data_IF_376641346704
#
_entry.id   IF_376641346704
#
_cell.length_a   1.000
_cell.length_b   1.000
_cell.length_c   1.000
_cell.angle_alpha   90.00
_cell.angle_beta   90.00
_cell.angle_gamma   90.00
#
_symmetry.space_group_name_H-M   'P 1'
#
loop_
_entity.id
_entity.type
_entity.pdbx_description
1 polymer ?
#
# COMPACT_ATOMS: atom_id res chain seq x y z
N UNK A 1 -2.15 57.73 -35.44
CA UNK A 1 -2.57 57.14 -34.14
C UNK A 1 -2.14 55.55 -34.86
N UNK A 2 -1.27 55.12 -34.98
CA UNK A 2 -0.64 53.27 -35.25
C UNK A 2 -0.74 52.98 -33.76
N UNK A 3 -2.19 51.92 -33.32
CA UNK A 3 -1.47 51.33 -31.90
C UNK A 3 -0.20 50.04 -32.32
N UNK A 4 0.69 49.95 -31.24
CA UNK A 4 1.77 49.42 -31.20
C UNK A 4 1.12 47.72 -31.44
N UNK A 5 1.53 46.80 -32.21
CA UNK A 5 1.08 45.48 -31.91
C UNK A 5 2.48 44.98 -31.38
N UNK A 6 1.38 44.93 -30.04
CA UNK A 6 1.87 43.51 -29.00
C UNK A 6 1.55 42.68 -29.44
N UNK A 7 2.56 41.73 -30.48
CA UNK A 7 2.54 40.12 -30.37
C UNK A 7 3.66 40.05 -29.06
N UNK A 8 2.92 39.36 -27.84
CA UNK A 8 3.14 38.71 -27.00
C UNK A 8 3.72 37.62 -27.82
N UNK A 9 5.28 37.69 -27.31
CA UNK A 9 6.56 36.71 -28.03
C UNK A 9 6.24 35.76 -27.55
N UNK A 10 6.69 34.56 -27.90
CA UNK A 10 7.07 33.06 -27.56
C UNK A 10 7.94 32.76 -26.75
N UNK A 11 8.81 33.61 -26.65
CA UNK A 11 10.02 33.57 -26.00
C UNK A 11 9.84 32.98 -24.44
N UNK A 12 9.08 32.85 -23.67
CA UNK A 12 8.81 32.85 -22.52
C UNK A 12 8.41 31.06 -22.49
N UNK A 13 8.48 30.61 -23.19
CA UNK A 13 7.99 29.19 -23.16
C UNK A 13 10.01 28.46 -23.33
N UNK A 14 10.17 28.53 -22.23
CA UNK A 14 11.72 27.95 -21.89
C UNK A 14 12.06 26.71 -23.03
N UNK A 15 13.31 26.62 -23.88
CA UNK A 15 13.98 26.55 -24.56
C UNK A 15 14.02 24.81 -24.51
N UNK A 16 14.57 24.44 -25.82
CA UNK A 16 14.96 23.12 -25.81
C UNK A 16 15.76 22.49 -24.67
N UNK A 17 16.67 23.02 -24.45
CA UNK A 17 17.67 22.66 -23.37
C UNK A 17 17.20 22.73 -21.45
N UNK A 18 16.21 23.88 -21.37
CA UNK A 18 15.60 24.28 -20.36
C UNK A 18 14.62 23.21 -20.24
N UNK A 19 13.77 22.21 -21.27
CA UNK A 19 12.90 21.09 -20.68
C UNK A 19 13.48 19.82 -20.19
N UNK A 20 14.66 19.85 -21.23
CA UNK A 20 15.24 18.42 -20.82
C UNK A 20 15.71 18.51 -19.85
N UNK A 21 16.16 19.62 -18.81
CA UNK A 21 16.99 19.98 -17.60
C UNK A 21 15.51 19.38 -16.73
N UNK A 22 14.54 19.90 -16.80
CA UNK A 22 13.78 20.36 -16.14
C UNK A 22 12.77 18.39 -16.07
N UNK A 23 12.94 17.70 -17.16
CA UNK A 23 12.37 16.38 -17.26
C UNK A 23 13.68 15.74 -16.34
N UNK A 24 14.79 15.91 -16.58
CA UNK A 24 16.07 15.23 -15.58
C UNK A 24 15.81 15.12 -14.26
N UNK A 25 15.33 16.90 -13.91
CA UNK A 25 14.97 16.82 -12.98
C UNK A 25 14.06 16.46 -11.87
N UNK A 26 12.61 16.05 -12.30
CA UNK A 26 11.57 15.54 -12.04
C UNK A 26 11.72 13.98 -12.08
N UNK A 27 12.43 13.19 -12.92
CA UNK A 27 13.11 11.77 -12.58
C UNK A 27 13.99 11.85 -11.36
N UNK A 28 14.90 12.62 -11.25
CA UNK A 28 15.53 12.38 -10.18
C UNK A 28 14.66 12.81 -8.60
N UNK A 29 13.91 13.79 -8.64
CA UNK A 29 12.84 13.96 -7.42
C UNK A 29 11.80 12.44 -7.20
N UNK A 30 11.43 12.06 -8.73
CA UNK A 30 11.31 10.83 -8.11
C UNK A 30 11.56 9.44 -7.94
N UNK A 31 13.01 9.53 -8.22
CA UNK A 31 13.75 8.75 -7.50
C UNK A 31 14.35 8.51 -5.91
N UNK A 32 14.28 10.22 -5.76
CA UNK A 32 14.50 11.03 -4.27
C UNK A 32 13.42 10.22 -3.47
N UNK A 33 12.15 10.41 -3.92
CA UNK A 33 10.93 9.87 -2.93
C UNK A 33 10.88 8.74 -2.94
N UNK A 34 11.12 7.91 -4.51
CA UNK A 34 10.97 6.52 -3.79
C UNK A 34 11.79 5.78 -3.07
N UNK A 35 12.93 6.40 -3.14
CA UNK A 35 14.03 6.28 -2.04
C UNK A 35 13.73 6.40 -0.28
N UNK A 36 13.52 7.60 -0.45
CA UNK A 36 12.74 8.50 1.08
C UNK A 36 11.49 6.77 1.68
N UNK A 37 10.84 6.93 0.52
CA UNK A 37 9.95 6.27 1.08
C UNK A 37 10.05 4.73 1.09
N UNK A 38 10.88 4.37 0.88
CA UNK A 38 11.47 2.21 0.94
C UNK A 38 12.19 2.59 2.15
N UNK A 39 12.80 3.94 2.75
CA UNK A 39 13.57 4.01 3.58
C UNK A 39 12.56 4.16 4.52
N UNK A 40 11.31 4.78 4.56
CA UNK A 40 10.54 4.80 5.88
C UNK A 40 9.47 3.84 6.13
N UNK A 41 9.04 3.08 4.68
CA UNK A 41 8.68 1.62 5.43
C UNK A 41 9.41 0.55 5.87
N UNK A 42 11.06 0.70 5.71
CA UNK A 42 11.59 -0.07 6.44
C UNK A 42 11.97 0.41 7.57
N UNK A 43 11.93 1.84 7.99
CA UNK A 43 11.59 1.93 9.41
C UNK A 43 10.80 1.94 10.25
N UNK A 44 9.59 1.78 9.86
CA UNK A 44 8.20 1.29 10.50
C UNK A 44 8.08 0.27 10.21
N UNK A 45 8.69 -1.32 9.77
CA UNK A 45 8.54 -2.44 9.79
C UNK A 45 9.69 -3.33 10.54
N UNK A 46 10.51 -2.04 10.74
CA UNK A 46 12.26 -3.09 11.82
C UNK A 46 11.08 -2.51 13.57
N UNK A 47 10.60 -1.28 13.17
CA UNK A 47 9.72 -0.81 14.65
C UNK A 47 8.95 -2.00 14.99
N UNK A 48 7.84 -2.39 14.19
CA UNK A 48 7.02 -3.29 14.13
C UNK A 48 7.82 -4.96 14.88
N UNK A 49 9.09 -5.30 13.90
CA UNK A 49 9.53 -6.31 14.47
C UNK A 49 9.90 -6.74 15.48
N UNK A 50 10.55 -5.19 15.99
CA UNK A 50 11.18 -5.12 18.01
C UNK A 50 10.10 -5.28 18.58
N UNK A 51 9.07 -4.21 18.43
CA UNK A 51 7.55 -4.58 19.54
C UNK A 51 7.00 -6.00 19.48
N UNK A 52 6.65 -6.99 18.34
CA UNK A 52 6.17 -7.98 18.29
C UNK A 52 7.04 -8.98 19.25
N UNK A 53 8.35 -8.78 19.45
CA UNK A 53 9.22 -9.41 20.48
C UNK A 53 9.23 -9.09 22.04
N UNK A 54 8.03 -8.27 22.39
CA UNK A 54 7.57 -7.82 23.69
C UNK A 54 6.90 -8.75 24.38
N UNK A 55 6.65 -8.45 25.71
CA UNK A 55 5.95 -9.74 26.60
C UNK A 55 4.87 -10.46 26.03
N UNK A 56 4.24 -9.61 25.40
CA UNK A 56 2.59 -9.64 24.64
C UNK A 56 2.25 -9.26 22.92
N UNK A 57 2.13 -10.94 21.95
CA UNK A 57 1.69 -10.74 20.59
C UNK A 57 0.36 -11.47 20.40
N UNK A 58 -0.42 -10.95 19.54
CA UNK A 58 -1.75 -11.36 19.02
C UNK A 58 -1.32 -11.85 17.54
N UNK A 59 -1.22 -12.97 17.12
CA UNK A 59 -1.37 -13.35 15.64
C UNK A 59 -2.82 -13.42 14.96
N UNK A 60 -2.69 -12.54 14.11
CA UNK A 60 -4.10 -12.29 13.18
C UNK A 60 -4.04 -13.36 11.69
N UNK A 61 -4.52 -14.03 11.41
CA UNK A 61 -4.96 -14.97 10.29
C UNK A 61 -5.64 -14.05 9.38
N UNK A 62 -4.42 -13.77 8.12
CA UNK A 62 -4.67 -13.00 7.31
C UNK A 62 -5.76 -13.04 6.27
N UNK A 63 -6.77 -12.14 6.11
CA UNK A 63 -7.94 -12.74 5.25
C UNK A 63 -7.92 -12.82 3.68
N UNK A 64 -8.06 -13.97 3.14
CA UNK A 64 -8.65 -14.38 1.58
C UNK A 64 -8.09 -13.19 0.25
N UNK A 65 -9.16 -11.96 1.18
CA UNK A 65 -9.16 -10.67 0.55
C UNK A 65 -8.12 -10.39 0.30
N UNK A 66 -7.15 -10.29 0.85
CA UNK A 66 -5.65 -9.81 0.79
C UNK A 66 -4.81 -10.48 -0.72
N UNK A 67 -4.98 -11.67 -0.59
CA UNK A 67 -4.53 -12.94 -1.56
C UNK A 67 -4.82 -12.40 -2.77
N UNK A 68 -6.17 -11.98 -2.81
CA UNK A 68 -6.90 -11.85 -4.32
C UNK A 68 -6.16 -10.85 -4.88
N UNK A 69 -6.50 -9.41 -3.66
CA UNK A 69 -5.66 -8.63 -4.20
C UNK A 69 -4.34 -8.38 -4.76
N UNK A 70 -3.43 -9.66 -4.15
CA UNK A 70 -2.05 -9.58 -4.56
C UNK A 70 -2.16 -10.44 -6.36
N UNK A 71 -2.93 -10.93 -6.54
CA UNK A 71 -3.08 -11.31 -7.82
C UNK A 71 -3.57 -10.32 -8.68
N UNK A 72 -4.43 -9.61 -8.30
CA UNK A 72 -5.14 -8.23 -9.34
C UNK A 72 -4.07 -6.74 -9.37
N UNK A 73 -2.95 -7.09 -8.15
CA UNK A 73 -2.24 -5.88 -8.57
C UNK A 73 -0.94 -6.39 -9.36
N UNK A 74 -0.98 -7.26 -9.10
CA UNK A 74 -0.01 -8.09 -10.29
C UNK A 74 0.06 -7.77 -11.32
N UNK A 75 -1.46 -8.43 -11.87
CA UNK A 75 -1.75 -8.38 -13.24
C UNK A 75 -2.19 -6.40 -13.39
N UNK A 76 -2.41 -5.63 -12.81
CA UNK A 76 -2.14 -4.40 -12.73
C UNK A 76 -1.14 -4.01 -13.37
N UNK A 77 -0.38 -4.52 -12.73
CA UNK A 77 1.60 -4.23 -13.07
C UNK A 77 1.73 -4.57 -14.61
N UNK A 78 1.55 -5.40 -14.77
CA UNK A 78 1.12 -6.01 -16.13
C UNK A 78 0.62 -5.43 -17.33
N UNK A 79 -0.61 -4.80 -17.18
CA UNK A 79 -1.15 -4.01 -17.82
C UNK A 79 -0.60 -2.67 -18.22
N UNK A 80 0.20 -2.12 -17.32
CA UNK A 80 0.76 -0.98 -17.03
C UNK A 80 1.99 -0.62 -17.79
N UNK A 81 2.69 -1.87 -17.42
CA UNK A 81 4.08 -2.15 -18.85
C UNK A 81 3.76 -2.08 -20.03
N UNK A 82 2.35 -3.08 -19.99
CA UNK A 82 1.95 -2.71 -21.71
C UNK A 82 1.05 -1.78 -22.18
N UNK A 83 0.77 -0.97 -21.46
CA UNK A 83 0.31 0.77 -22.09
C UNK A 83 1.81 1.06 -21.98
N UNK A 84 2.93 1.22 -21.17
CA UNK A 84 4.29 1.91 -21.48
C UNK A 84 4.80 1.39 -22.75
N UNK A 85 4.70 0.04 -23.12
CA UNK A 85 5.25 -0.74 -24.22
C UNK A 85 4.61 -0.04 -25.47
N UNK A 86 2.99 -0.04 -25.52
CA UNK A 86 2.21 0.25 -26.42
C UNK A 86 2.47 1.56 -26.74
N UNK A 87 2.39 2.72 -25.75
CA UNK A 87 3.21 3.90 -25.80
C UNK A 87 4.41 4.14 -26.90
N UNK A 88 5.60 3.58 -26.87
CA UNK A 88 6.34 3.63 -26.95
C UNK A 88 6.28 3.18 -28.45
N UNK A 89 5.96 2.31 -28.59
CA UNK A 89 5.33 1.78 -29.88
C UNK A 89 4.59 2.89 -31.19
N UNK A 90 3.80 4.22 -30.30
CA UNK A 90 3.04 5.15 -30.72
C UNK A 90 1.37 4.77 -31.01
N UNK A 91 0.93 3.66 -30.48
CA UNK A 91 -0.12 3.28 -30.79
C UNK A 91 -1.11 3.81 -29.90
N UNK A 92 -1.86 5.02 -30.03
CA UNK A 92 -2.62 5.44 -29.01
C UNK A 92 -4.26 4.59 -28.43
N UNK A 93 -4.34 3.91 -29.10
CA UNK A 93 -5.98 3.30 -28.62
C UNK A 93 -5.38 2.09 -27.80
N UNK A 94 -4.45 1.55 -27.96
CA UNK A 94 -3.66 0.33 -27.51
C UNK A 94 -3.18 0.55 -26.15
N UNK A 95 -2.91 1.79 -25.77
CA UNK A 95 -1.79 2.57 -24.70
C UNK A 95 -3.41 3.28 -23.47
N UNK A 96 -4.33 3.22 -24.66
CA UNK A 96 -5.66 3.84 -23.92
C UNK A 96 -6.40 2.95 -23.68
N UNK A 97 -7.11 1.68 -24.23
CA UNK A 97 -7.21 0.87 -23.56
C UNK A 97 -6.42 -0.14 -22.44
N UNK A 98 -5.72 -0.12 -22.14
CA UNK A 98 -4.35 -0.99 -20.98
C UNK A 98 -4.31 0.06 -20.05
N UNK A 99 -4.69 1.95 -20.16
CA UNK A 99 -4.54 3.01 -19.33
C UNK A 99 -5.81 2.36 -18.16
N UNK A 100 -6.72 2.08 -18.86
CA UNK A 100 -8.12 2.25 -18.68
C UNK A 100 -8.05 0.56 -18.08
N UNK A 101 -7.51 -0.79 -18.20
CA UNK A 101 -7.57 -1.87 -17.68
C UNK A 101 -6.74 -1.60 -16.42
N UNK A 102 -6.30 -1.02 -16.27
CA UNK A 102 -4.95 -0.64 -15.47
C UNK A 102 -5.55 0.29 -13.98
N UNK A 103 -6.37 1.01 -14.57
CA UNK A 103 -7.39 1.71 -13.40
C UNK A 103 -8.28 0.90 -12.76
N UNK A 104 -9.07 0.28 -14.03
CA UNK A 104 -9.98 -0.51 -13.13
C UNK A 104 -9.55 -1.42 -12.16
N UNK A 105 -8.53 -1.92 -12.46
CA UNK A 105 -7.86 -3.21 -11.37
C UNK A 105 -7.08 -2.44 -10.38
N UNK A 106 -6.64 -1.46 -10.60
CA UNK A 106 -6.26 -0.76 -9.17
C UNK A 106 -7.43 -0.26 -8.41
N UNK A 107 -8.67 0.17 -9.07
CA UNK A 107 -9.96 0.24 -8.24
C UNK A 107 -10.25 -1.07 -8.02
N UNK A 108 -10.27 -2.33 -8.62
CA UNK A 108 -10.52 -3.75 -8.24
C UNK A 108 -9.45 -4.20 -6.63
N UNK A 109 -8.39 -3.49 -6.60
CA UNK A 109 -7.43 -3.84 -5.47
C UNK A 109 -8.15 -2.95 -4.60
N UNK A 110 -8.22 -1.57 -4.16
CA UNK A 110 -8.73 -1.26 -3.69
C UNK A 110 -9.84 -1.35 -3.20
N UNK A 111 -11.30 -1.78 -3.43
CA UNK A 111 -12.32 -2.98 -3.28
C UNK A 111 -11.77 -3.86 -2.44
N UNK A 112 -10.44 -4.55 -2.91
CA UNK A 112 -10.38 -6.03 -2.08
C UNK A 112 -9.67 -5.98 -0.68
N UNK A 113 -9.01 -4.41 -0.56
CA UNK A 113 -8.44 -4.06 0.10
C UNK A 113 -9.38 -3.49 1.72
N UNK A 114 -10.19 -2.77 1.15
CA UNK A 114 -10.97 -2.90 2.08
C UNK A 114 -11.96 -3.44 2.63
N UNK A 115 -12.56 -5.02 1.43
CA UNK A 115 -13.28 -5.85 2.22
C UNK A 115 -12.42 -6.57 2.96
N UNK A 116 -11.01 -6.36 2.91
CA UNK A 116 -9.76 -7.48 3.98
C UNK A 116 -9.43 -6.33 5.13
N UNK A 117 -9.59 -5.15 5.21
CA UNK A 117 -10.02 -4.66 6.47
C UNK A 117 -11.11 -4.66 6.79
N UNK A 118 -12.23 -4.61 6.34
CA UNK A 118 -13.62 -4.68 6.65
C UNK A 118 -13.55 -6.04 8.22
N UNK A 119 -13.22 -7.34 7.21
CA UNK A 119 -12.69 -8.74 8.07
C UNK A 119 -12.01 -8.54 9.28
N UNK A 120 -10.97 -7.45 9.14
CA UNK A 120 -9.58 -7.61 10.18
C UNK A 120 -10.72 -6.95 11.31
N UNK A 121 -11.10 -5.95 10.61
CA UNK A 121 -11.88 -5.09 11.79
C UNK A 121 -12.99 -5.64 12.49
N UNK A 122 -13.91 -6.56 11.69
CA UNK A 122 -14.95 -7.30 12.37
C UNK A 122 -14.66 -8.62 13.22
N UNK A 123 -13.07 -8.67 13.13
CA UNK A 123 -12.73 -9.79 14.09
C UNK A 123 -12.20 -8.89 15.79
N UNK A 124 -13.03 -7.90 15.92
CA UNK A 124 -12.36 -6.78 16.67
C UNK A 124 -10.26 -6.66 16.54
N UNK A 125 -10.11 -6.77 15.93
CA UNK A 125 -8.50 -6.10 15.26
C UNK A 125 -8.67 -4.65 15.18
N UNK A 126 -8.31 -4.27 16.12
CA UNK A 126 -8.45 -2.40 16.38
C UNK A 126 -7.14 -1.72 16.49
N UNK A 127 -6.66 -0.61 16.03
CA UNK A 127 -5.63 0.47 15.93
C UNK A 127 -4.60 0.51 17.54
N UNK A 128 -5.84 0.38 18.11
CA UNK A 128 -5.35 -0.01 19.68
C UNK A 128 -6.03 -1.20 20.48
N UNK A 129 -6.11 -2.51 19.88
CA UNK A 129 -7.30 -3.27 20.45
C UNK A 129 -6.42 -3.43 22.08
N UNK A 130 -6.88 -3.42 23.15
CA UNK A 130 -6.79 -4.57 23.92
C UNK A 130 -7.45 -5.92 23.94
N UNK A 131 -7.25 -7.31 24.41
CA UNK A 131 -7.99 -8.50 24.57
C UNK A 131 -9.63 -7.68 24.92
N UNK A 132 -10.16 -7.01 25.53
CA UNK A 132 -11.17 -6.67 25.80
C UNK A 132 -11.82 -5.98 24.49
N UNK A 133 -11.30 -6.09 23.51
CA UNK A 133 -11.85 -5.36 22.19
C UNK A 133 -11.90 -6.56 21.43
N UNK A 134 -11.02 -7.56 21.49
CA UNK A 134 -11.31 -8.52 20.21
C UNK A 134 -12.65 -9.31 20.28
N UNK A 135 -13.46 -9.04 19.07
CA UNK A 135 -14.83 -9.69 19.16
C UNK A 135 -14.43 -10.91 18.21
N UNK A 136 -14.02 -12.23 18.49
CA UNK A 136 -13.65 -12.80 17.85
C UNK A 136 -13.36 -14.35 18.68
N UNK A 137 -13.36 -15.69 17.71
CA UNK A 137 -13.20 -16.99 18.41
C UNK A 137 -12.04 -17.13 18.42
N UNK A 138 -11.34 -17.13 19.78
CA UNK A 138 -10.18 -17.48 20.41
C UNK A 138 -9.45 -18.89 18.94
N UNK A 139 -8.31 -19.00 18.94
CA UNK A 139 -7.87 -20.36 17.91
C UNK A 139 -8.16 -20.00 16.69
N UNK A 140 -9.27 -20.14 16.48
CA UNK A 140 -9.75 -19.50 14.79
C UNK A 140 -9.03 -18.21 14.36
N UNK A 141 -9.83 -17.33 14.88
CA UNK A 141 -9.61 -15.57 14.56
C UNK A 141 -8.13 -15.29 15.24
N UNK A 142 -7.63 -15.38 15.98
CA UNK A 142 -6.72 -14.45 16.76
C UNK A 142 -6.16 -16.12 18.02
N UNK A 143 -5.12 -15.62 18.03
CA UNK A 143 -4.25 -16.17 19.32
C UNK A 143 -3.52 -15.76 20.29
N UNK A 144 -3.30 -15.69 21.36
CA UNK A 144 -2.82 -14.50 22.15
C UNK A 144 -1.41 -15.42 22.41
N UNK A 145 -0.11 -14.98 22.58
CA UNK A 145 1.06 -15.14 23.09
C UNK A 145 1.32 -13.94 23.98
N UNK A 146 2.16 -14.95 25.29
CA UNK A 146 2.90 -14.12 26.39
C UNK A 146 3.55 -14.44 26.69
N UNK A 147 4.85 -13.90 27.31
CA UNK A 147 6.01 -14.06 26.95
C UNK A 147 7.00 -15.51 26.07
N UNK A 148 6.25 -14.94 24.74
CA UNK A 148 6.43 -15.98 23.94
C UNK A 148 6.01 -17.51 24.27
N UNK A 149 5.08 -17.62 24.72
CA UNK A 149 4.04 -18.89 24.72
C UNK A 149 2.63 -18.51 24.84
N UNK A 150 2.19 -19.51 23.59
CA UNK A 150 0.76 -19.34 22.99
C UNK A 150 0.07 -19.40 24.53
N UNK A 151 -0.64 -18.80 24.72
CA UNK A 151 -1.86 -18.92 26.33
C UNK A 151 -2.94 -19.48 25.68
N UNK A 152 -3.80 -20.57 26.79
CA UNK A 152 -5.01 -21.34 26.67
C UNK A 152 -6.26 -20.23 27.12
N UNK A 153 -6.86 -20.36 26.32
CA UNK A 153 -8.21 -19.68 27.22
C UNK A 153 -9.32 -20.78 27.58
N UNK A 154 -9.21 -20.64 28.55
CA UNK A 154 -10.85 -21.07 29.08
C UNK A 154 -11.45 -20.46 30.01
N UNK A 155 -13.00 -20.70 29.68
CA UNK A 155 -13.98 -20.04 30.69
C UNK A 155 -13.71 -18.19 30.16
N UNK A 156 -13.30 -17.98 29.58
CA UNK A 156 -13.36 -16.14 29.50
C UNK A 156 -11.59 -15.94 29.94
N UNK A 157 -11.16 -17.11 30.62
CA UNK A 157 -9.79 -16.85 31.39
C UNK A 157 -8.42 -17.50 30.73
N UNK A 158 -7.61 -16.72 30.86
CA UNK A 158 -5.96 -17.28 29.82
C UNK A 158 -5.27 -17.81 30.83
N UNK A 159 -4.30 -18.62 30.55
CA UNK A 159 -3.47 -19.49 31.39
C UNK A 159 -2.31 -19.80 30.70
N UNK A 160 -1.05 -20.08 31.10
CA UNK A 160 -0.09 -20.77 30.48
C UNK A 160 -0.53 -22.45 29.93
N UNK A 161 0.14 -22.62 28.89
CA UNK A 161 -0.34 -24.28 28.67
C UNK A 161 0.29 -25.04 29.84
N UNK A 162 1.70 -24.62 30.37
CA UNK A 162 2.44 -25.46 31.40
C UNK A 162 1.25 -25.45 32.89
N UNK A 163 0.63 -24.24 33.14
CA UNK A 163 -0.44 -24.66 34.25
C UNK A 163 -1.15 -25.29 34.67
N UNK A 164 -1.47 -26.93 34.81
CA UNK A 164 -1.67 -27.69 34.63
C UNK A 164 -3.24 -28.10 35.55
N UNK A 165 -3.18 -26.92 36.53
CA UNK A 165 -3.55 -26.34 37.81
C UNK A 165 -5.24 -25.07 37.23
N UNK A 166 -4.33 -24.57 36.14
CA UNK A 166 -5.05 -23.20 35.87
C UNK A 166 -5.56 -22.28 37.05
N UNK A 167 -4.34 -22.24 38.51
CA UNK A 167 -4.81 -21.61 39.33
C UNK A 167 -4.80 -20.26 39.43
N UNK A 168 -3.92 -20.02 38.55
CA UNK A 168 -3.80 -17.75 38.55
C UNK A 168 -4.21 -17.60 36.74
N UNK A 169 -5.56 -17.36 36.77
CA UNK A 169 -5.76 -16.70 35.67
C UNK A 169 -4.96 -15.42 35.44
N UNK A 170 -4.44 -15.37 34.06
CA UNK A 170 -3.37 -14.05 33.67
C UNK A 170 -4.51 -13.12 33.14
N UNK A 171 -5.61 -12.81 32.99
CA UNK A 171 -6.30 -11.46 32.36
C UNK A 171 -5.88 -10.55 33.11
N UNK A 172 -5.48 -10.19 34.71
CA UNK A 172 -5.11 -8.89 34.97
C UNK A 172 -3.57 -8.40 34.16
N UNK A 173 -2.97 -9.44 33.73
CA UNK A 173 -1.43 -9.15 33.28
C UNK A 173 -1.53 -9.00 32.14
N UNK A 174 -2.46 -9.66 31.18
CA UNK A 174 -2.69 -10.02 29.33
C UNK A 174 -3.32 -8.43 29.21
N UNK A 175 -4.77 -8.30 30.02
CA UNK A 175 -5.89 -6.97 29.43
C UNK A 175 -5.00 -5.82 29.92
N UNK A 176 -4.60 -5.69 31.07
CA UNK A 176 -4.41 -4.78 30.87
C UNK A 176 -2.83 -3.97 30.21
N UNK A 177 -2.53 -4.75 29.33
CA UNK A 177 -1.18 -4.44 28.12
C UNK A 177 -2.21 -4.05 26.92
N UNK A 178 -1.50 -3.10 26.20
CA UNK A 178 -2.45 -3.00 24.99
C UNK A 178 -0.88 -3.46 24.18
N UNK A 179 -1.66 -3.93 22.49
CA UNK A 179 -1.07 -4.34 21.26
C UNK A 179 -0.08 -2.94 20.80
N UNK A 180 0.84 -2.60 21.33
CA UNK A 180 1.43 -1.27 20.57
C UNK A 180 1.58 -1.86 19.10
N UNK A 181 2.26 -3.01 18.69
CA UNK A 181 2.44 -3.75 17.87
C UNK A 181 1.44 -3.74 16.71
N UNK A 182 0.04 -3.87 17.02
CA UNK A 182 -0.76 -3.95 16.13
C UNK A 182 -1.61 -2.10 15.43
N UNK A 183 -1.14 -1.11 16.39
CA UNK A 183 -0.84 0.26 15.98
C UNK A 183 -0.05 0.33 14.41
N UNK A 184 1.27 -0.29 14.54
CA UNK A 184 1.93 0.06 13.34
C UNK A 184 1.66 -0.69 11.85
N UNK A 185 0.59 -1.94 12.09
CA UNK A 185 -0.04 -2.57 10.69
C UNK A 185 -0.70 -1.32 9.86
N UNK A 186 -2.01 -0.48 11.46
CA UNK A 186 -2.59 0.08 10.71
C UNK A 186 -1.82 1.30 9.85
N UNK A 187 -0.58 1.94 10.24
CA UNK A 187 0.37 2.83 10.00
C UNK A 187 0.78 2.57 8.80
N UNK A 188 1.28 1.34 8.93
CA UNK A 188 2.11 0.73 7.47
C UNK A 188 0.71 0.49 6.53
N UNK A 189 -0.21 0.23 6.59
CA UNK A 189 -1.41 0.13 5.85
C UNK A 189 -2.13 1.11 5.36
N UNK A 190 -2.55 2.64 6.39
CA UNK A 190 -3.10 3.56 6.38
C UNK A 190 -1.70 4.27 4.85
N UNK A 191 -0.91 4.03 5.85
CA UNK A 191 0.47 5.06 4.30
C UNK A 191 0.38 4.44 3.26
N UNK A 192 0.69 3.21 3.26
CA UNK A 192 -0.16 2.69 1.74
C UNK A 192 -0.79 2.65 1.06
N UNK A 193 -1.86 3.11 1.83
CA UNK A 193 -3.30 3.20 1.26
C UNK A 193 -3.77 4.89 0.31
N UNK A 194 -2.39 5.86 1.58
CA UNK A 194 -2.38 7.07 0.96
C UNK A 194 -1.38 7.29 -0.07
N UNK A 195 -0.79 6.37 -0.64
CA UNK A 195 0.37 6.54 -1.85
C UNK A 195 -0.50 6.05 -2.89
N UNK A 196 -1.33 4.79 -2.63
CA UNK A 196 -2.12 4.17 -3.51
C UNK A 196 -3.12 4.70 -3.94
N UNK A 197 -4.03 6.19 -3.52
CA UNK A 197 -4.94 6.93 -3.45
C UNK A 197 -4.09 7.84 -4.65
N UNK A 198 -2.98 8.48 -4.38
CA UNK A 198 -1.92 9.51 -5.35
C UNK A 198 -1.68 8.77 -6.32
N UNK A 199 -1.44 7.20 -6.57
CA UNK A 199 -1.28 6.29 -7.74
C UNK A 199 -2.40 6.94 -8.54
N UNK A 200 -3.55 6.54 -8.05
CA UNK A 200 -4.75 6.34 -8.55
C UNK A 200 -5.34 7.41 -9.01
N UNK A 201 -4.76 8.65 -8.43
CA UNK A 201 -5.10 9.98 -8.88
C UNK A 201 -3.95 10.23 -10.31
N UNK A 202 -3.38 10.08 -9.80
CA UNK A 202 -2.58 9.68 -11.24
C UNK A 202 -2.43 9.01 -12.65
N UNK A 203 -2.95 7.40 -12.34
CA UNK A 203 -3.55 7.37 -13.56
C UNK A 203 -5.25 7.44 -13.95
N UNK A 204 -5.70 7.97 -12.87
CA UNK A 204 -7.22 8.87 -13.40
C UNK A 204 -6.92 9.68 -14.21
N UNK A 205 -5.76 11.05 -14.35
CA UNK A 205 -5.67 11.89 -15.02
C UNK A 205 -4.47 11.48 -16.06
N UNK A 206 -3.63 10.15 -15.98
CA UNK A 206 -3.18 9.61 -17.29
C UNK A 206 -4.41 9.74 -18.55
N UNK A 207 -5.29 8.84 -18.01
CA UNK A 207 -6.61 8.60 -18.80
C UNK A 207 -7.48 9.72 -19.38
N UNK A 208 -7.53 10.57 -18.41
CA UNK A 208 -8.68 11.42 -19.07
C UNK A 208 -7.27 12.24 -20.13
N UNK A 209 -6.03 12.73 -20.13
CA UNK A 209 -5.49 12.98 -20.89
C UNK A 209 -5.64 12.24 -22.12
N UNK A 210 -5.37 10.95 -21.82
CA UNK A 210 -5.23 9.74 -23.38
C UNK A 210 -6.94 10.05 -24.11
N UNK A 211 -7.86 10.49 -23.83
CA UNK A 211 -8.96 11.31 -24.45
C UNK A 211 -8.63 12.42 -25.04
N UNK A 212 -8.18 13.63 -24.39
CA UNK A 212 -8.12 14.69 -24.74
C UNK A 212 -6.67 14.60 -25.73
N UNK A 213 -5.50 13.94 -25.87
CA UNK A 213 -4.54 14.74 -26.39
C UNK A 213 -3.95 12.97 -26.60
N UNK A 214 -3.11 12.95 -28.09
CA UNK A 214 -2.35 11.62 -28.36
C UNK A 214 -1.26 11.24 -27.43
N UNK A 215 -1.17 10.32 -26.36
CA UNK A 215 -0.58 10.39 -25.71
C UNK A 215 0.53 9.11 -25.87
N UNK A 216 0.22 8.61 -26.69
CA UNK A 216 1.57 7.80 -27.89
C UNK A 216 2.63 8.90 -28.38
N UNK A 217 3.34 8.06 -28.29
CA UNK A 217 5.17 8.92 -28.75
C UNK A 217 6.61 8.64 -28.27
N UNK A 218 7.50 8.11 -28.60
CA UNK A 218 8.69 8.11 -28.38
C UNK A 218 9.15 9.50 -27.29
N UNK A 219 8.70 9.74 -26.12
CA UNK A 219 9.02 10.89 -25.48
C UNK A 219 7.92 11.16 -24.38
N UNK A 220 7.15 10.27 -24.06
CA UNK A 220 6.07 10.48 -23.23
C UNK A 220 6.50 10.29 -21.80
N UNK A 221 6.89 11.75 -21.45
CA UNK A 221 7.49 11.80 -20.04
C UNK A 221 6.02 11.07 -18.96
N UNK A 222 4.95 11.29 -19.01
CA UNK A 222 3.97 11.20 -18.00
C UNK A 222 3.75 9.62 -17.94
N UNK A 223 3.82 8.75 -19.14
CA UNK A 223 3.41 7.26 -19.27
C UNK A 223 5.00 6.54 -18.32
N UNK A 224 5.43 7.12 -18.54
CA UNK A 224 6.89 6.66 -18.31
C UNK A 224 7.04 6.46 -16.83
N UNK A 225 7.02 7.89 -16.11
CA UNK A 225 6.86 8.29 -14.62
C UNK A 225 5.58 7.52 -14.14
N UNK A 226 4.69 7.53 -14.40
CA UNK A 226 3.51 6.96 -14.30
C UNK A 226 3.35 5.17 -13.64
N UNK A 227 3.99 4.66 -15.01
CA UNK A 227 4.89 3.15 -14.80
C UNK A 227 5.80 3.33 -13.76
N UNK A 228 6.82 3.81 -13.68
CA UNK A 228 7.90 3.76 -12.80
C UNK A 228 7.29 4.06 -11.06
N UNK A 229 6.29 4.66 -10.84
CA UNK A 229 5.82 5.30 -9.14
C UNK A 229 4.55 3.59 -9.15
N UNK A 230 3.79 3.37 -10.48
CA UNK A 230 2.92 2.30 -10.11
C UNK A 230 3.58 0.72 -9.86
N UNK A 231 4.51 0.85 -11.05
CA UNK A 231 5.38 -0.71 -10.01
C UNK A 231 6.06 -0.46 -8.69
N UNK A 232 6.67 0.55 -8.82
CA UNK A 232 6.98 0.58 -7.40
C UNK A 232 6.04 0.97 -6.17
N UNK A 233 4.91 1.29 -6.54
CA UNK A 233 4.16 0.87 -5.61
C UNK A 233 3.01 -0.46 -5.12
N UNK A 234 3.16 -1.59 -6.26
CA UNK A 234 2.99 -2.55 -6.54
C UNK A 234 4.18 -3.50 -6.15
N UNK A 235 5.17 -3.11 -6.02
CA UNK A 235 6.81 -4.06 -5.49
C UNK A 235 7.00 -3.63 -3.84
N UNK A 236 6.35 -2.48 -3.85
CA UNK A 236 5.89 -2.04 -2.27
C UNK A 236 5.21 -2.78 -1.28
N UNK A 237 3.43 -3.07 -2.39
CA UNK A 237 2.59 -3.65 -1.56
C UNK A 237 3.29 -5.71 -1.54
N UNK A 238 3.72 -6.00 -2.31
CA UNK A 238 3.83 -7.38 -2.48
C UNK A 238 5.13 -7.26 -1.11
N UNK A 239 5.85 -6.30 -0.95
CA UNK A 239 7.16 -6.72 0.02
C UNK A 239 6.52 -6.65 1.45
N UNK A 240 5.02 -5.64 1.56
CA UNK A 240 4.23 -5.27 3.01
C UNK A 240 3.63 -6.81 2.73
N UNK A 241 2.95 -7.41 1.82
CA UNK A 241 2.06 -8.60 2.02
C UNK A 241 2.94 -9.76 2.12
N UNK A 242 4.07 -10.13 1.76
CA UNK A 242 5.47 -11.52 1.80
C UNK A 242 5.77 -10.78 3.86
N UNK A 243 5.68 -9.85 3.80
CA UNK A 243 6.07 -9.46 5.41
C UNK A 243 4.97 -9.53 6.36
N UNK A 244 3.95 -9.60 5.57
CA UNK A 244 2.97 -9.77 7.14
C UNK A 244 2.82 -11.34 7.17
N UNK A 245 2.90 -12.09 5.75
CA UNK A 245 2.79 -13.62 5.98
C UNK A 245 3.83 -14.65 6.50
N UNK A 246 5.04 -13.72 6.35
CA UNK A 246 6.09 -14.29 7.51
C UNK A 246 6.09 -13.97 8.70
N UNK A 247 5.65 -12.92 9.36
CA UNK A 247 5.28 -12.56 10.72
C UNK A 247 4.15 -13.23 11.15
N UNK A 248 3.32 -13.39 10.36
CA UNK A 248 1.89 -14.30 11.10
C UNK A 248 1.34 -15.32 10.63
#
# INVERSE_FOLDING_TARGET
MTTPNITADASFAGGPNEQAAKTRALRMLLFLAIFSMVMFFAGLTSAYVVLMKGEYWVNIRIPQAFYISTIIILVSSLTMHLALRSSREGNNARTRTMLIVTLALGLAFTGAQYSGWQQLIGTGNYVSGSIENLQGTYGEDFTVFFKGKELIMENGKYYFPDDHSRAEALNERVMSKSNTASSFIYALSGLHLAHLAGGLIFLIFLVVKSFLKPIAGVGNLGVRQGATYWHFLDILWVYLFLFLLFIH
#
